data_IF_713657578388
#
_entry.id   IF_713657578388
#
_cell.length_a   1.000
_cell.length_b   1.000
_cell.length_c   1.000
_cell.angle_alpha   90.00
_cell.angle_beta   90.00
_cell.angle_gamma   90.00
#
_symmetry.space_group_name_H-M   'P 1'
#
loop_
_entity.id
_entity.type
_entity.pdbx_description
1 polymer ?
#
# COMPACT_ATOMS: atom_id res chain seq x y z
N UNK A 1 -41.07 -8.80 29.91
CA UNK A 1 -39.88 -8.46 29.44
C UNK A 1 -39.81 -7.36 28.98
N UNK A 2 -39.01 -6.43 29.23
CA UNK A 2 -38.65 -4.97 28.72
C UNK A 2 -37.68 -5.08 27.52
N UNK A 3 -38.28 -4.61 26.59
CA UNK A 3 -37.36 -4.76 24.92
C UNK A 3 -36.86 -3.23 25.24
N UNK A 4 -36.95 -2.31 25.64
CA UNK A 4 -36.32 -1.45 26.05
C UNK A 4 -35.26 -1.12 26.44
N UNK A 5 -34.75 -1.65 27.23
CA UNK A 5 -33.17 -2.22 27.64
C UNK A 5 -32.13 -2.36 26.58
N UNK A 6 -33.00 -3.43 25.51
CA UNK A 6 -31.88 -4.25 24.49
C UNK A 6 -31.86 -3.35 23.37
N UNK A 7 -32.80 -2.08 23.48
CA UNK A 7 -32.56 -1.17 22.32
C UNK A 7 -31.41 0.17 22.37
N UNK A 8 -31.21 0.53 23.39
CA UNK A 8 -30.71 1.55 24.17
C UNK A 8 -29.19 1.25 24.30
N UNK A 9 -28.62 -0.21 24.81
CA UNK A 9 -27.58 -0.63 24.32
C UNK A 9 -26.79 -1.04 23.79
N UNK A 10 -27.73 -1.58 22.66
CA UNK A 10 -27.44 -1.42 21.08
C UNK A 10 -27.35 -0.30 20.27
N UNK A 11 -27.77 1.09 21.02
CA UNK A 11 -27.47 2.41 20.21
C UNK A 11 -26.10 2.49 20.98
N UNK A 12 -25.75 2.39 22.12
CA UNK A 12 -24.76 2.91 22.74
C UNK A 12 -23.61 1.68 21.85
N UNK A 13 -23.99 0.56 21.27
CA UNK A 13 -22.75 0.11 21.46
C UNK A 13 -22.14 0.64 19.40
N UNK A 14 -23.34 0.96 18.68
CA UNK A 14 -23.23 1.40 17.73
C UNK A 14 -22.87 2.61 17.68
N UNK A 15 -22.92 3.35 18.45
CA UNK A 15 -21.99 5.22 18.99
C UNK A 15 -20.72 4.68 18.96
N UNK A 16 -20.52 3.90 19.57
CA UNK A 16 -19.30 3.34 20.08
C UNK A 16 -18.39 3.16 18.68
N UNK A 17 -19.02 2.29 18.09
CA UNK A 17 -18.21 1.61 16.62
C UNK A 17 -18.09 2.86 15.71
N UNK A 18 -19.19 3.83 15.61
CA UNK A 18 -19.34 4.88 14.59
C UNK A 18 -18.22 6.16 14.96
N UNK A 19 -18.18 6.38 16.21
CA UNK A 19 -17.19 6.80 16.94
C UNK A 19 -15.64 6.55 16.45
N UNK A 20 -15.54 5.23 16.63
CA UNK A 20 -13.90 4.45 16.33
C UNK A 20 -13.95 4.97 15.50
N UNK A 21 -14.88 4.44 14.07
CA UNK A 21 -14.74 4.13 12.35
C UNK A 21 -14.38 5.93 11.99
N UNK A 22 -15.00 6.62 12.61
CA UNK A 22 -14.89 8.38 11.88
C UNK A 22 -13.55 8.93 12.51
N UNK A 23 -12.84 8.39 13.93
CA UNK A 23 -11.45 8.54 14.41
C UNK A 23 -10.74 8.05 13.31
N UNK A 24 -10.81 6.58 12.81
CA UNK A 24 -10.21 6.15 11.36
C UNK A 24 -10.13 6.82 10.25
N UNK A 25 -11.44 6.94 9.79
CA UNK A 25 -11.80 7.88 8.90
C UNK A 25 -10.92 9.35 8.76
N UNK A 26 -11.00 10.06 10.10
CA UNK A 26 -9.85 11.13 9.82
C UNK A 26 -8.39 11.01 9.74
N UNK A 27 -8.04 10.52 9.93
CA UNK A 27 -6.76 9.87 9.75
C UNK A 27 -6.48 9.40 8.79
N UNK A 28 -6.79 8.66 8.04
CA UNK A 28 -6.90 8.32 6.45
C UNK A 28 -7.15 9.03 5.86
N UNK A 29 -7.90 10.10 6.03
CA UNK A 29 -8.73 10.87 4.83
C UNK A 29 -7.37 11.82 4.94
N UNK A 30 -6.39 12.59 6.36
CA UNK A 30 -5.89 13.45 6.62
C UNK A 30 -4.21 12.71 5.69
N UNK A 31 -3.76 11.17 6.13
CA UNK A 31 -3.06 10.86 5.28
C UNK A 31 -3.44 11.02 3.74
N UNK A 32 -4.29 10.62 3.10
CA UNK A 32 -4.76 10.80 1.74
C UNK A 32 -4.52 11.72 1.02
N UNK A 33 -4.93 12.75 2.15
CA UNK A 33 -4.96 14.45 1.31
C UNK A 33 -3.56 14.69 1.06
N UNK A 34 -2.38 14.66 2.17
CA UNK A 34 -0.95 15.30 1.46
C UNK A 34 -0.54 14.27 0.75
N UNK A 35 -1.10 13.31 -0.59
CA UNK A 35 -0.77 12.70 -1.67
C UNK A 35 -1.22 13.96 -2.46
N UNK A 36 -0.47 14.57 -3.40
CA UNK A 36 -0.90 15.32 -4.66
C UNK A 36 -2.21 14.97 -5.31
N UNK A 37 -2.40 16.14 -5.99
CA UNK A 37 -3.30 15.55 -6.85
C UNK A 37 -3.04 15.26 -8.05
N UNK A 38 -2.24 15.67 -8.77
CA UNK A 38 -1.75 15.63 -10.01
C UNK A 38 -1.01 13.80 -9.96
N UNK A 39 -0.90 13.32 -10.70
CA UNK A 39 -0.35 11.78 -10.56
C UNK A 39 1.40 12.18 -10.56
N UNK A 40 2.05 10.90 -9.65
CA UNK A 40 3.30 10.74 -9.73
C UNK A 40 3.70 9.79 -9.42
N UNK A 41 4.82 8.90 -9.70
CA UNK A 41 5.03 8.06 -9.11
C UNK A 41 5.56 7.20 -8.14
N UNK A 42 5.83 8.77 -7.07
CA UNK A 42 6.26 8.34 -5.73
C UNK A 42 4.82 7.78 -5.11
N UNK A 43 5.25 6.64 -4.53
CA UNK A 43 4.23 6.00 -3.36
C UNK A 43 4.59 5.88 -1.83
N UNK A 44 4.62 7.40 -1.19
CA UNK A 44 5.39 7.62 -0.32
C UNK A 44 4.86 7.05 1.13
N UNK A 45 3.87 6.20 1.10
CA UNK A 45 3.31 5.39 2.34
C UNK A 45 3.89 3.57 2.05
N UNK A 46 4.33 3.57 0.55
CA UNK A 46 5.18 1.93 0.21
C UNK A 46 5.97 1.76 1.64
N UNK A 47 5.65 0.62 1.90
CA UNK A 47 6.32 -0.46 3.33
C UNK A 47 6.70 -1.39 2.61
N UNK A 48 7.96 -1.84 2.83
CA UNK A 48 8.73 -3.22 2.18
C UNK A 48 9.76 -3.47 3.30
N UNK A 49 9.71 -3.77 4.76
CA UNK A 49 10.11 -4.05 6.07
C UNK A 49 11.92 -5.16 5.29
N UNK A 50 11.79 -5.94 4.62
CA UNK A 50 12.37 -7.06 4.09
C UNK A 50 13.50 -7.00 2.81
N UNK A 51 12.82 -5.56 2.34
CA UNK A 51 13.97 -5.01 1.30
C UNK A 51 13.83 -3.27 0.82
N UNK A 52 14.76 -2.51 1.90
CA UNK A 52 14.80 -1.33 1.87
C UNK A 52 14.77 -0.92 0.88
N UNK A 53 15.53 -1.23 -0.25
CA UNK A 53 16.12 -0.32 -1.44
C UNK A 53 14.87 -0.50 -2.23
N UNK A 54 14.12 -1.90 -1.85
CA UNK A 54 12.44 -1.38 -2.45
C UNK A 54 11.93 -0.34 -2.36
N UNK A 55 11.68 -0.55 -1.06
CA UNK A 55 10.65 0.63 -0.48
C UNK A 55 11.57 1.72 -1.00
N UNK A 56 12.60 2.49 -1.36
CA UNK A 56 13.66 3.32 -1.17
C UNK A 56 12.97 3.83 -2.49
N UNK A 57 12.68 3.03 -3.67
CA UNK A 57 12.87 3.12 -5.07
C UNK A 57 10.99 3.09 -5.35
N UNK A 58 10.20 2.53 -4.02
CA UNK A 58 8.71 2.63 -4.32
C UNK A 58 8.13 4.12 -3.88
N UNK A 59 8.96 4.69 -3.25
CA UNK A 59 8.51 5.89 -2.99
C UNK A 59 9.28 6.93 -3.73
N UNK A 60 10.30 6.92 -4.59
CA UNK A 60 10.77 7.66 -5.13
C UNK A 60 10.17 8.12 -6.48
N UNK A 61 10.27 9.27 -7.36
CA UNK A 61 10.01 9.09 -8.50
C UNK A 61 9.65 8.53 -9.48
N UNK A 62 11.00 7.55 -9.41
CA UNK A 62 11.54 6.62 -10.57
C UNK A 62 10.32 5.86 -10.98
N UNK A 63 10.06 5.21 -12.36
CA UNK A 63 8.77 4.26 -12.68
C UNK A 63 9.24 3.34 -12.74
N UNK A 64 10.86 3.11 -13.21
CA UNK A 64 11.33 1.30 -13.29
C UNK A 64 12.34 1.44 -12.97
N UNK A 65 12.96 0.34 -11.65
CA UNK A 65 14.21 -0.33 -11.25
C UNK A 65 14.49 -1.68 -12.16
N UNK A 66 15.73 -1.71 -11.88
CA UNK A 66 16.29 -2.71 -12.20
C UNK A 66 17.19 -3.14 -11.34
N UNK A 67 16.93 -4.74 -10.43
CA UNK A 67 17.59 -5.11 -9.67
C UNK A 67 18.66 -6.52 -10.19
N UNK A 68 19.69 -6.56 -9.68
CA UNK A 68 20.38 -7.78 -10.48
C UNK A 68 20.78 -8.91 -9.14
N UNK A 69 20.85 -8.28 -7.46
CA UNK A 69 20.55 -8.81 -6.76
C UNK A 69 19.90 -8.60 -5.87
N UNK A 70 19.82 -9.30 -4.30
CA UNK A 70 19.29 -8.65 -3.08
C UNK A 70 20.22 -8.28 -2.06
N UNK A 71 19.78 -7.46 -1.39
CA UNK A 71 20.79 -6.78 0.00
C UNK A 71 20.42 -8.20 0.80
N UNK A 72 21.79 -8.41 1.52
CA UNK A 72 21.90 -9.46 2.45
C UNK A 72 22.47 -8.23 3.44
N UNK A 73 22.08 -9.48 4.79
CA UNK A 73 22.21 -8.72 5.85
C UNK A 73 23.33 -8.05 6.67
N UNK A 74 24.58 -8.08 5.22
CA UNK A 74 25.52 -7.76 6.10
C UNK A 74 25.68 -6.22 4.52
N UNK A 75 24.79 -5.78 3.91
CA UNK A 75 24.90 -4.74 3.23
C UNK A 75 25.24 -4.99 1.72
N UNK A 76 25.43 -5.96 1.80
CA UNK A 76 26.44 -6.56 0.46
C UNK A 76 25.15 -7.03 -0.52
N UNK A 77 25.10 -6.72 -2.31
CA UNK A 77 24.29 -7.34 -2.83
C UNK A 77 24.54 -8.38 -2.98
N UNK A 78 23.97 -9.37 -3.00
CA UNK A 78 24.18 -10.68 -3.64
C UNK A 78 23.40 -10.82 -5.01
N UNK A 79 24.16 -11.26 -6.12
CA UNK A 79 23.69 -11.09 -7.42
C UNK A 79 23.08 -12.50 -7.50
N UNK A 80 21.75 -12.49 -8.44
CA UNK A 80 21.23 -13.74 -8.54
C UNK A 80 22.54 -14.95 -9.49
N UNK A 81 22.21 -16.23 -9.02
CA UNK A 81 22.69 -16.91 -9.41
C UNK A 81 22.40 -17.16 -10.76
N UNK A 82 21.10 -16.61 -11.34
CA UNK A 82 20.59 -17.40 -13.07
C UNK A 82 19.61 -16.92 -12.82
N UNK A 83 18.76 -16.68 -14.25
CA UNK A 83 16.95 -16.73 -14.43
C UNK A 83 16.01 -17.57 -13.83
N UNK A 84 16.57 -18.78 -12.90
CA UNK A 84 15.57 -19.17 -11.97
C UNK A 84 15.47 -18.44 -10.63
N UNK A 85 16.35 -17.77 -10.31
CA UNK A 85 16.44 -17.02 -9.06
C UNK A 85 15.59 -15.45 -9.60
N UNK A 86 16.20 -15.05 -10.20
CA UNK A 86 15.67 -13.72 -10.57
C UNK A 86 14.05 -13.80 -10.67
N UNK A 87 13.56 -15.12 -11.44
CA UNK A 87 12.19 -15.32 -11.69
C UNK A 87 11.51 -15.47 -10.15
N UNK A 88 11.99 -16.57 -9.35
CA UNK A 88 11.60 -16.67 -7.84
C UNK A 88 11.40 -15.08 -6.96
N UNK A 89 12.66 -14.53 -6.86
CA UNK A 89 12.37 -12.70 -6.54
C UNK A 89 11.39 -12.44 -7.34
N UNK A 90 11.22 -12.02 -8.60
CA UNK A 90 10.01 -11.58 -9.76
C UNK A 90 8.45 -12.10 -8.77
N UNK A 91 8.71 -13.28 -8.60
CA UNK A 91 7.31 -13.70 -8.22
C UNK A 91 7.16 -13.45 -6.87
N UNK A 92 8.03 -13.54 -5.80
CA UNK A 92 8.17 -13.29 -4.65
C UNK A 92 7.33 -11.66 -4.10
N UNK A 93 8.05 -10.73 -4.64
CA UNK A 93 7.67 -9.46 -4.97
C UNK A 93 5.98 -9.03 -5.20
N UNK A 94 5.39 -10.03 -5.77
CA UNK A 94 4.01 -9.96 -6.16
C UNK A 94 2.91 -10.76 -5.41
N UNK A 95 3.90 -11.81 -4.49
CA UNK A 95 2.94 -12.97 -3.69
C UNK A 95 3.25 -12.15 -1.84
N UNK A 96 4.09 -11.44 -1.60
CA UNK A 96 4.16 -10.90 -0.04
C UNK A 96 3.75 -9.84 0.27
N UNK A 97 3.20 -9.42 -0.72
CA UNK A 97 1.92 -8.35 -0.85
C UNK A 97 2.52 -6.67 -0.81
N UNK A 98 1.91 -5.82 -1.94
CA UNK A 98 2.23 -4.60 -1.98
C UNK A 98 1.41 -3.96 -1.27
N UNK A 99 2.31 -3.55 0.16
CA UNK A 99 1.39 -2.57 1.43
C UNK A 99 1.57 -1.16 0.85
N UNK A 100 0.55 -0.21 0.59
CA UNK A 100 0.68 0.64 0.37
C UNK A 100 1.55 1.43 -1.46
N UNK A 101 1.18 -0.02 -2.35
CA UNK A 101 2.50 0.37 -3.02
C UNK A 101 1.11 -0.20 -4.97
N UNK A 102 1.91 -0.61 -5.61
CA UNK A 102 1.22 -1.24 -6.81
C UNK A 102 2.46 -1.36 -7.92
N UNK A 103 2.97 -2.29 -8.29
CA UNK A 103 3.66 -2.51 -9.27
C UNK A 103 3.94 -3.85 -10.03
N UNK A 104 4.44 -4.16 -11.39
CA UNK A 104 4.61 -5.47 -12.06
C UNK A 104 6.28 -5.29 -11.75
N UNK A 105 6.39 -6.99 -12.44
CA UNK A 105 7.83 -7.20 -12.09
C UNK A 105 7.93 -8.43 -13.23
N UNK A 106 9.15 -8.00 -13.77
CA UNK A 106 9.57 -9.04 -15.25
C UNK A 106 11.28 -9.60 -14.64
N UNK A 107 11.64 -10.68 -14.53
CA UNK A 107 12.42 -10.84 -14.97
C UNK A 107 13.16 -11.46 -16.40
N UNK A 108 14.44 -11.21 -16.52
CA UNK A 108 15.13 -11.11 -17.71
C UNK A 108 16.56 -11.59 -17.30
N UNK A 109 16.82 -12.10 -18.73
CA UNK A 109 18.55 -12.40 -18.86
C UNK A 109 18.94 -11.84 -20.04
N UNK A 110 20.25 -10.91 -19.76
CA UNK A 110 21.22 -10.08 -20.74
C UNK A 110 22.51 -10.36 -20.41
N UNK A 111 23.06 -11.17 -20.68
CA UNK A 111 24.46 -11.75 -19.83
C UNK A 111 24.41 -12.04 -18.48
N UNK A 112 23.33 -11.78 -18.04
CA UNK A 112 23.45 -11.75 -15.82
C UNK A 112 22.00 -11.44 -15.82
N UNK A 113 21.12 -12.44 -15.31
CA UNK A 113 20.54 -12.20 -14.09
C UNK A 113 19.36 -10.83 -14.23
N UNK A 114 18.69 -10.71 -14.43
CA UNK A 114 17.91 -9.44 -13.78
C UNK A 114 16.27 -9.47 -13.64
N UNK A 115 15.61 -8.69 -12.77
CA UNK A 115 14.61 -8.04 -12.26
C UNK A 115 14.20 -7.10 -12.66
N UNK A 116 13.09 -6.93 -13.56
CA UNK A 116 12.71 -5.21 -13.56
C UNK A 116 11.59 -4.92 -12.91
N UNK A 117 11.58 -3.88 -11.51
CA UNK A 117 10.08 -3.92 -10.96
C UNK A 117 9.28 -2.42 -11.60
N UNK A 118 8.06 -2.42 -12.16
CA UNK A 118 7.80 -1.35 -12.93
C UNK A 118 5.98 -0.73 -12.37
N UNK A 119 6.72 0.31 -11.62
CA UNK A 119 5.38 1.04 -11.17
C UNK A 119 4.10 1.02 -11.77
N UNK A 120 2.91 0.78 -11.45
CA UNK A 120 1.70 1.34 -11.74
C UNK A 120 0.73 2.29 -11.23
N UNK A 121 0.25 3.26 -12.13
CA UNK A 121 -0.77 4.19 -11.72
C UNK A 121 -2.15 3.69 -10.45
N UNK A 122 -2.23 2.49 -10.33
CA UNK A 122 -3.27 1.90 -9.54
C UNK A 122 -3.20 2.03 -8.24
N UNK A 123 -2.33 2.19 -7.68
CA UNK A 123 -2.10 3.05 -6.16
C UNK A 123 -2.58 4.04 -6.22
N UNK A 124 -1.97 5.54 -6.83
CA UNK A 124 -2.27 6.61 -6.77
C UNK A 124 -4.11 6.80 -7.60
N UNK A 125 -4.56 6.14 -8.21
CA UNK A 125 -6.34 6.19 -8.90
C UNK A 125 -6.77 5.29 -7.62
N UNK A 126 -6.73 4.72 -7.35
CA UNK A 126 -7.54 3.87 -5.97
C UNK A 126 -7.17 4.54 -5.18
N UNK A 127 -5.85 5.27 -4.28
CA UNK A 127 -6.15 6.38 -3.44
C UNK A 127 -6.80 7.91 -3.50
N UNK A 128 -7.02 8.22 -4.95
CA UNK A 128 -8.02 9.45 -5.01
C UNK A 128 -9.66 8.87 -5.21
N UNK A 129 -9.53 8.04 -5.54
CA UNK A 129 -10.77 6.71 -5.15
C UNK A 129 -11.68 7.02 -3.54
N UNK A 130 -10.42 6.09 -2.93
CA UNK A 130 -10.32 5.85 -1.06
C UNK A 130 -10.84 7.06 -0.74
N UNK A 131 -9.53 8.23 -1.32
CA UNK A 131 -9.92 9.49 -0.55
C UNK A 131 -11.85 10.12 -0.57
N UNK A 132 -12.37 10.18 -1.80
CA UNK A 132 -13.49 10.67 -1.98
C UNK A 132 -14.75 9.77 -1.33
N UNK A 133 -14.68 8.56 -1.43
CA UNK A 133 -15.20 7.58 -1.04
C UNK A 133 -14.91 7.33 0.78
N UNK A 134 -13.93 7.85 1.40
CA UNK A 134 -14.14 8.22 2.89
C UNK A 134 -14.86 9.68 3.48
N UNK A 135 -14.35 10.80 2.38
CA UNK A 135 -14.90 11.74 2.96
C UNK A 135 -16.88 11.17 2.86
N UNK A 136 -17.42 10.68 2.37
CA UNK A 136 -18.56 10.89 1.45
C UNK A 136 -18.83 9.81 3.26
N UNK A 137 -18.28 8.80 3.03
CA UNK A 137 -18.37 8.12 4.43
C UNK A 137 -18.43 8.58 5.82
N UNK A 138 -17.64 9.67 6.04
CA UNK A 138 -17.38 10.43 7.30
C UNK A 138 -18.71 11.64 7.39
N UNK A 139 -19.27 12.31 6.03
CA UNK A 139 -20.29 12.63 6.12
C UNK A 139 -21.18 12.61 6.74
N UNK A 140 -21.61 10.98 5.90
CA UNK A 140 -22.84 10.38 6.73
C UNK A 140 -23.06 9.95 7.88
N UNK A 141 -21.62 9.42 8.50
CA UNK A 141 -21.36 9.53 9.82
C UNK A 141 -22.11 10.26 11.24
N UNK A 142 -21.31 11.85 10.46
CA UNK A 142 -21.88 12.87 10.85
C UNK A 142 -22.78 13.09 11.24
N UNK A 143 -23.90 12.46 10.27
CA UNK A 143 -25.26 13.47 10.44
C UNK A 143 -26.34 12.43 11.07
N UNK A 144 -25.90 10.87 11.15
CA UNK A 144 -26.31 9.77 11.70
C UNK A 144 -26.57 9.86 13.70
N UNK A 145 -25.05 9.92 13.90
CA UNK A 145 -24.46 10.03 15.81
C UNK A 145 -23.86 11.40 15.68
#
# INVERSE_FOLDING_TARGET
MSDYGKTSEQFVVLKTIAGKRTEWLKEEIEKLDKIDKDFSWGMPYADDPEYPEVEEFLRGSEQSWTVRGVQTFNGQIQEFAGLREAKEYAKRCLNEGQYESSYTTEAGEDNDPFVTITKTRKWFEDSQVKLAQYKAELARLSEIY
#
